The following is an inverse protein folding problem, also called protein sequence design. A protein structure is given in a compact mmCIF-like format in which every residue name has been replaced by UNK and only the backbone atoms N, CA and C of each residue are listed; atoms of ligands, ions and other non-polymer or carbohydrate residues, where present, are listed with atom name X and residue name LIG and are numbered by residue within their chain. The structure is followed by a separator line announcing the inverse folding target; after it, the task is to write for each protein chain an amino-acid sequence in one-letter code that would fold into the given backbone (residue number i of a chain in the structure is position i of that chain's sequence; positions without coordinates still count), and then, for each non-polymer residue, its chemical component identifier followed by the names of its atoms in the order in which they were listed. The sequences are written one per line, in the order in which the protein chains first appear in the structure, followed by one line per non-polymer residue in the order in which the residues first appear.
data_IF_695328839722
#
_entry.id   IF_695328839722
#
_cell.length_a   1.000
_cell.length_b   1.000
_cell.length_c   1.000
_cell.angle_alpha   90.00
_cell.angle_beta   90.00
_cell.angle_gamma   90.00
#
_symmetry.space_group_name_H-M   'P 1'
#
loop_
_entity.id
_entity.type
_entity.pdbx_description
1 polymer ?
#
# COMPACT_ATOMS: atom_id res chain seq x y z
N UNK A 1 -43.97 15.76 -84.91
CA UNK A 1 -42.59 15.49 -84.62
C UNK A 1 -42.17 16.13 -83.46
N UNK A 2 -42.32 15.42 -82.51
CA UNK A 2 -42.11 16.00 -81.41
C UNK A 2 -40.29 15.08 -80.83
N UNK A 3 -39.56 16.20 -80.29
CA UNK A 3 -38.26 16.24 -79.36
C UNK A 3 -38.18 15.82 -78.21
N UNK A 4 -38.19 14.46 -77.97
CA UNK A 4 -37.92 13.81 -76.54
C UNK A 4 -36.61 14.40 -75.46
N UNK A 5 -36.94 15.26 -74.58
CA UNK A 5 -35.81 16.09 -73.79
C UNK A 5 -34.95 14.06 -72.58
N UNK A 6 -34.27 14.24 -72.85
CA UNK A 6 -33.53 13.64 -71.26
C UNK A 6 -33.48 14.07 -70.29
N UNK A 7 -33.88 13.37 -69.46
CA UNK A 7 -33.70 13.95 -67.94
C UNK A 7 -32.37 13.05 -67.12
N UNK A 8 -32.19 13.64 -66.65
CA UNK A 8 -30.50 13.76 -66.50
C UNK A 8 -30.53 13.60 -64.81
N UNK A 9 -30.88 12.47 -63.78
CA UNK A 9 -31.16 12.29 -62.94
C UNK A 9 -29.20 12.06 -61.99
N UNK A 10 -28.87 13.35 -61.41
CA UNK A 10 -27.33 13.54 -60.73
C UNK A 10 -27.85 12.91 -59.43
N UNK A 11 -26.91 11.13 -59.44
CA UNK A 11 -27.47 10.83 -57.83
C UNK A 11 -26.19 11.31 -56.96
N UNK A 12 -26.39 12.02 -55.68
CA UNK A 12 -25.60 12.24 -55.26
C UNK A 12 -25.19 10.94 -53.78
N UNK A 13 -23.71 10.80 -54.66
CA UNK A 13 -23.81 10.20 -52.79
C UNK A 13 -23.03 10.00 -52.17
N UNK A 14 -24.12 10.15 -50.91
CA UNK A 14 -23.75 11.10 -49.69
C UNK A 14 -22.30 9.83 -48.74
N UNK A 15 -21.51 10.29 -49.09
CA UNK A 15 -20.22 9.43 -48.08
C UNK A 15 -20.55 9.61 -46.54
N UNK A 16 -21.03 8.79 -45.95
CA UNK A 16 -21.01 9.34 -44.45
C UNK A 16 -19.47 8.40 -44.11
N UNK A 17 -18.95 9.39 -43.70
CA UNK A 17 -17.81 9.12 -42.67
C UNK A 17 -18.17 8.83 -41.23
N UNK A 18 -17.67 7.27 -41.20
CA UNK A 18 -17.66 6.72 -39.80
C UNK A 18 -16.78 7.24 -39.48
N UNK A 19 -16.27 8.14 -38.27
CA UNK A 19 -15.40 8.38 -37.64
C UNK A 19 -15.40 7.19 -36.34
N UNK A 20 -14.17 6.03 -36.37
CA UNK A 20 -14.39 5.20 -35.27
C UNK A 20 -14.04 5.82 -34.25
N UNK A 21 -15.14 6.07 -33.01
CA UNK A 21 -13.90 6.69 -31.89
C UNK A 21 -13.27 5.12 -30.53
N UNK A 22 -12.20 5.24 -31.17
CA UNK A 22 -11.17 4.69 -30.47
C UNK A 22 -11.99 4.40 -28.61
N UNK A 23 -11.81 3.06 -28.36
CA UNK A 23 -12.43 3.32 -26.94
C UNK A 23 -10.78 3.92 -26.35
N UNK A 24 -11.59 4.40 -25.07
CA UNK A 24 -10.47 5.56 -24.54
C UNK A 24 -9.42 4.24 -23.54
N UNK A 25 -8.18 4.10 -24.09
CA UNK A 25 -7.21 3.59 -23.57
C UNK A 25 -7.57 3.23 -21.88
N UNK A 26 -7.86 2.01 -21.78
CA UNK A 26 -7.52 1.47 -20.54
C UNK A 26 -6.37 1.57 -19.75
N UNK A 27 -6.16 3.11 -19.43
CA UNK A 27 -5.01 3.21 -17.95
C UNK A 27 -5.57 2.04 -17.18
N UNK A 28 -4.32 1.31 -16.69
CA UNK A 28 -4.96 0.79 -15.81
C UNK A 28 -4.47 1.63 -14.75
N UNK A 29 -4.85 1.76 -13.39
CA UNK A 29 -4.85 2.29 -12.21
C UNK A 29 -3.04 2.13 -11.49
N UNK A 30 -3.13 3.54 -11.54
CA UNK A 30 -1.40 4.24 -10.77
C UNK A 30 -1.27 2.96 -9.65
N UNK A 31 0.12 2.67 -9.37
CA UNK A 31 0.13 2.08 -8.03
C UNK A 31 0.16 2.74 -6.91
N UNK A 32 0.37 4.42 -6.95
CA UNK A 32 0.06 5.03 -6.13
C UNK A 32 -1.55 5.03 -5.79
N UNK A 33 -2.68 5.21 -6.98
CA UNK A 33 -4.08 4.43 -6.64
C UNK A 33 -4.04 3.52 -6.18
N UNK A 34 -3.64 2.34 -6.79
CA UNK A 34 -4.03 1.38 -5.88
C UNK A 34 -3.76 0.82 -4.64
N UNK A 35 -2.42 2.14 -4.06
CA UNK A 35 -2.40 1.81 -2.61
C UNK A 35 -3.06 2.28 -2.04
N UNK A 36 -4.08 3.56 -2.31
CA UNK A 36 -4.89 4.44 -1.46
C UNK A 36 -5.51 3.38 -0.92
N UNK A 37 -5.88 4.48 0.19
CA UNK A 37 -6.63 3.48 1.23
C UNK A 37 -6.32 3.38 2.55
N UNK A 38 -6.95 2.21 3.52
CA UNK A 38 -6.44 1.44 4.69
C UNK A 38 -6.47 0.42 3.99
N UNK A 39 -5.61 -0.88 4.54
CA UNK A 39 -4.88 -1.68 4.94
C UNK A 39 -4.87 -2.71 6.25
N UNK A 40 -5.68 -3.40 6.10
CA UNK A 40 -5.31 -4.70 7.87
C UNK A 40 -4.29 -5.90 7.61
N UNK A 41 -3.84 -5.50 8.54
CA UNK A 41 -2.15 -6.40 8.38
C UNK A 41 -2.84 -7.82 8.74
N UNK A 42 -2.63 -9.25 8.06
CA UNK A 42 -2.57 -10.18 7.53
C UNK A 42 -1.85 -11.40 8.02
N UNK A 43 -0.94 -10.85 8.28
CA UNK A 43 0.51 -11.64 8.60
C UNK A 43 1.51 -10.50 8.26
N UNK A 44 2.35 -10.87 9.18
CA UNK A 44 4.10 -10.59 9.49
C UNK A 44 4.90 -11.73 9.64
N UNK A 45 5.81 -11.78 8.67
CA UNK A 45 7.07 -12.48 8.91
C UNK A 45 8.10 -12.10 8.46
N UNK A 46 9.48 -12.46 9.14
CA UNK A 46 10.44 -12.44 8.58
C UNK A 46 11.28 -13.53 7.96
N UNK A 47 12.20 -13.16 7.39
CA UNK A 47 12.91 -14.45 6.78
C UNK A 47 14.64 -13.92 7.24
N UNK A 48 15.31 -15.11 7.72
CA UNK A 48 16.68 -14.86 8.61
C UNK A 48 17.31 -15.82 8.05
N UNK A 49 18.05 -15.44 6.78
CA UNK A 49 18.84 -16.73 6.22
C UNK A 49 17.70 -17.68 5.44
N UNK A 50 17.92 -18.86 5.78
CA UNK A 50 16.66 -19.77 5.33
C UNK A 50 15.65 -19.93 6.58
N UNK A 51 15.72 -19.55 7.39
CA UNK A 51 14.79 -19.41 8.70
C UNK A 51 13.35 -18.22 8.04
N UNK A 52 12.26 -18.97 8.45
CA UNK A 52 10.68 -18.63 8.51
C UNK A 52 10.46 -18.42 9.96
N UNK A 53 10.41 -16.61 10.29
CA UNK A 53 10.20 -16.34 11.59
C UNK A 53 9.17 -15.46 11.54
N UNK A 54 8.33 -15.26 12.83
CA UNK A 54 6.98 -13.88 13.05
C UNK A 54 7.66 -12.97 13.02
N UNK A 55 7.18 -11.90 12.39
CA UNK A 55 7.54 -10.34 12.52
C UNK A 55 7.64 -9.98 14.16
N UNK A 56 7.99 -8.74 14.44
CA UNK A 56 7.87 -7.80 15.29
C UNK A 56 7.30 -8.41 16.50
N UNK A 57 5.98 -8.09 16.16
CA UNK A 57 5.21 -8.41 16.97
C UNK A 57 4.11 -9.58 17.05
N UNK A 58 4.76 -10.48 16.65
CA UNK A 58 4.51 -12.55 16.61
C UNK A 58 3.78 -12.50 15.81
N UNK A 59 2.79 -13.63 15.65
CA UNK A 59 2.51 -14.30 14.89
C UNK A 59 0.84 -14.01 14.33
N UNK A 60 0.11 -13.50 15.69
CA UNK A 60 -1.51 -13.05 15.44
C UNK A 60 -0.72 -11.66 15.74
N UNK A 61 -0.32 -10.76 15.44
CA UNK A 61 -0.20 -9.35 15.55
C UNK A 61 -1.13 -9.12 14.65
N UNK A 62 -1.97 -7.43 15.14
CA UNK A 62 -3.13 -6.81 14.66
C UNK A 62 -2.26 -5.58 14.09
N UNK A 63 -2.62 -4.72 12.95
CA UNK A 63 -2.64 -3.79 12.78
C UNK A 63 -2.95 -3.11 11.36
N UNK A 64 -2.43 -1.90 10.70
CA UNK A 64 -3.37 -1.27 9.67
C UNK A 64 -1.95 -0.61 9.64
N UNK A 65 -2.34 -0.23 8.11
CA UNK A 65 -1.61 1.07 6.81
C UNK A 65 -2.48 1.72 6.37
N UNK A 66 -2.30 3.07 6.51
CA UNK A 66 -3.19 3.79 5.37
C UNK A 66 -2.06 4.66 4.76
N UNK A 67 -2.40 4.64 3.26
CA UNK A 67 -1.84 5.39 2.37
C UNK A 67 -3.20 6.77 1.88
N UNK A 68 -2.97 7.49 2.29
CA UNK A 68 -3.88 8.98 1.99
C UNK A 68 -3.34 9.38 0.40
N UNK A 69 -4.05 9.73 -0.45
CA UNK A 69 -3.98 10.28 -1.71
C UNK A 69 -2.72 11.00 -1.76
N UNK A 70 -2.99 12.09 -1.01
CA UNK A 70 -2.02 13.43 -0.60
C UNK A 70 -0.57 13.30 -0.20
N UNK A 71 -0.35 11.58 -0.36
CA UNK A 71 1.03 11.39 0.06
C UNK A 71 1.13 10.87 1.23
N UNK A 72 0.73 11.54 2.59
CA UNK A 72 0.90 10.88 3.88
C UNK A 72 0.38 9.15 4.09
N UNK A 73 1.14 8.61 5.31
CA UNK A 73 1.02 7.11 5.00
C UNK A 73 1.09 7.16 6.95
N UNK A 74 0.35 5.91 7.13
CA UNK A 74 0.56 5.67 8.71
C UNK A 74 0.44 4.27 8.69
N UNK A 75 1.32 3.48 9.65
CA UNK A 75 1.53 2.33 9.79
C UNK A 75 1.17 1.87 11.25
N UNK A 76 0.51 1.33 12.11
CA UNK A 76 0.40 0.82 13.27
C UNK A 76 0.64 -0.70 13.09
N UNK A 77 0.98 -1.47 14.00
CA UNK A 77 1.04 -2.74 13.99
C UNK A 77 1.39 -3.18 15.56
N UNK A 78 0.96 -3.75 16.52
CA UNK A 78 0.92 -4.30 17.99
C UNK A 78 0.68 -6.00 17.75
N UNK A 79 1.17 -5.99 19.35
CA UNK A 79 0.67 -7.59 19.93
C UNK A 79 -0.53 -7.48 20.16
N UNK A 80 -1.30 -8.63 20.08
CA UNK A 80 -2.95 -9.01 19.90
C UNK A 80 -3.03 -9.16 21.41
N UNK A 81 -2.63 -9.43 22.35
CA UNK A 81 -2.25 -9.62 23.77
C UNK A 81 -1.35 -8.74 24.78
N UNK A 82 -1.99 -7.31 24.43
CA UNK A 82 -1.53 -6.57 25.55
C UNK A 82 -2.22 -6.25 26.65
N UNK A 83 -1.79 -6.55 27.77
CA UNK A 83 -2.56 -6.21 28.52
C UNK A 83 -2.65 -4.44 29.23
N UNK A 84 -3.66 -4.11 29.59
CA UNK A 84 -4.22 -2.98 30.11
C UNK A 84 -3.61 -2.60 31.13
N UNK A 85 -3.30 -1.45 31.05
CA UNK A 85 -2.92 -0.66 32.46
C UNK A 85 -3.96 -0.94 34.19
N UNK A 86 -3.36 -1.05 34.79
CA UNK A 86 -4.12 -1.54 36.31
C UNK A 86 -4.86 -0.04 36.65
N UNK A 87 -4.51 0.78 36.00
CA UNK A 87 -5.48 2.33 36.21
C UNK A 87 -6.20 2.36 35.02
N UNK A 88 -7.12 2.70 35.07
CA UNK A 88 -7.62 3.02 33.73
C UNK A 88 -7.95 4.65 33.53
N UNK A 89 -6.98 5.62 34.30
CA UNK A 89 -6.78 6.49 33.80
C UNK A 89 -5.90 6.93 32.63
N UNK A 90 -5.69 8.13 31.96
CA UNK A 90 -4.95 8.15 30.92
C UNK A 90 -3.45 8.03 31.24
N UNK A 91 -2.59 7.62 31.00
CA UNK A 91 -1.19 7.77 31.33
C UNK A 91 -0.73 7.35 32.45
N UNK A 92 -1.52 6.58 34.04
CA UNK A 92 -0.89 6.24 35.11
C UNK A 92 -0.95 5.28 34.22
N UNK A 93 0.74 4.44 34.92
CA UNK A 93 1.14 2.92 34.06
C UNK A 93 2.75 2.85 35.17
N UNK A 94 2.52 1.72 35.77
CA UNK A 94 3.94 1.50 36.30
C UNK A 94 5.43 1.49 35.48
N UNK A 95 6.70 1.89 35.47
CA UNK A 95 7.76 1.72 34.44
C UNK A 95 7.24 0.57 33.40
N UNK A 96 7.24 -0.95 34.48
CA UNK A 96 7.11 -1.99 33.84
C UNK A 96 6.14 -2.25 32.84
N UNK A 97 4.50 -2.11 33.32
CA UNK A 97 3.68 -1.41 31.98
C UNK A 97 3.98 -0.84 31.00
N UNK A 98 4.52 0.07 31.64
CA UNK A 98 5.05 1.23 30.39
C UNK A 98 6.09 0.72 29.42
N UNK A 99 7.08 -0.19 29.79
CA UNK A 99 7.64 -1.12 29.05
C UNK A 99 6.67 -2.20 28.50
N UNK A 100 5.75 -2.47 28.58
CA UNK A 100 5.62 -3.24 27.96
C UNK A 100 4.98 -3.28 26.98
N UNK A 101 3.89 -2.24 27.60
CA UNK A 101 3.25 -1.43 26.65
C UNK A 101 3.82 -0.82 25.11
N UNK A 102 4.88 -0.59 25.34
CA UNK A 102 6.09 0.17 24.34
C UNK A 102 6.68 -0.56 23.31
N UNK A 103 6.80 -2.18 23.95
CA UNK A 103 7.48 -3.29 23.79
C UNK A 103 6.48 -4.11 22.32
N UNK A 104 5.06 -3.92 23.19
CA UNK A 104 4.00 -4.75 22.38
C UNK A 104 3.12 -4.05 21.37
N UNK A 105 4.04 -2.29 20.93
CA UNK A 105 3.64 -1.60 19.53
C UNK A 105 4.68 -1.09 18.88
N UNK A 106 4.20 -0.83 17.60
CA UNK A 106 5.27 -0.13 16.88
C UNK A 106 4.31 0.65 15.78
N UNK A 107 3.82 2.01 15.62
CA UNK A 107 3.91 2.59 15.17
C UNK A 107 5.04 3.80 14.42
N UNK A 108 4.37 4.23 13.52
CA UNK A 108 5.14 5.36 12.39
C UNK A 108 3.88 6.14 11.48
N UNK A 109 4.29 7.51 11.24
CA UNK A 109 3.68 8.18 10.11
C UNK A 109 4.46 8.85 9.25
N UNK A 110 4.35 9.54 8.08
CA UNK A 110 5.26 10.15 7.08
C UNK A 110 4.24 10.42 5.98
N UNK A 111 5.75 10.81 4.93
CA UNK A 111 5.40 10.62 3.79
C UNK A 111 5.38 9.56 2.81
N UNK A 112 4.54 9.12 1.76
CA UNK A 112 5.22 8.11 1.07
C UNK A 112 5.57 8.92 -1.17
N UNK A 113 6.76 7.99 -1.32
CA UNK A 113 6.87 8.38 -2.58
C UNK A 113 6.71 6.86 -3.53
N UNK A 114 6.07 7.01 -4.31
CA UNK A 114 5.64 5.65 -5.78
C UNK A 114 7.04 5.28 -6.34
N UNK A 115 7.20 4.51 -6.49
CA UNK A 115 8.05 4.20 -7.73
C UNK A 115 7.42 3.13 -8.78
N UNK A 116 7.03 3.37 -9.47
CA UNK A 116 5.72 2.49 -10.25
C UNK A 116 7.10 1.77 -11.45
N UNK A 117 7.86 1.91 -11.92
CA UNK A 117 8.64 1.04 -12.37
C UNK A 117 9.31 0.01 -11.79
N UNK A 118 9.60 0.47 -10.48
CA UNK A 118 10.51 -0.97 -9.23
C UNK A 118 9.62 -1.43 -8.63
N UNK A 119 8.08 -1.31 -9.02
CA UNK A 119 7.12 -1.20 -7.40
C UNK A 119 7.38 -1.47 -6.20
N UNK A 120 8.05 -0.01 -6.16
CA UNK A 120 8.15 -0.09 -4.72
C UNK A 120 7.87 1.82 -3.90
N UNK A 121 7.57 1.77 -2.85
CA UNK A 121 7.38 2.94 -2.26
C UNK A 121 8.65 3.28 -1.16
N UNK A 122 8.93 4.47 -1.13
CA UNK A 122 9.83 4.75 0.16
C UNK A 122 8.72 5.32 1.11
N UNK A 123 9.30 5.31 2.19
CA UNK A 123 8.44 6.39 3.55
C UNK A 123 9.88 6.77 4.34
N UNK A 124 9.18 8.19 3.97
CA UNK A 124 9.95 9.74 4.96
C UNK A 124 9.41 9.55 6.13
N UNK A 125 9.65 8.99 7.43
CA UNK A 125 8.92 8.69 8.26
C UNK A 125 9.46 10.50 9.42
N UNK A 126 8.01 10.89 9.39
CA UNK A 126 7.98 12.26 10.47
C UNK A 126 7.77 11.72 11.78
N UNK A 127 7.16 10.66 12.13
CA UNK A 127 7.07 10.33 13.52
C UNK A 127 6.92 8.91 13.86
N UNK A 128 7.85 8.38 14.90
CA UNK A 128 7.80 7.30 15.17
C UNK A 128 7.33 6.92 16.68
N UNK A 129 7.17 5.50 16.83
CA UNK A 129 7.00 5.21 18.21
C UNK A 129 8.85 4.68 18.42
N UNK A 130 9.29 4.78 17.86
CA UNK A 130 11.09 4.25 17.43
C UNK A 130 11.86 5.16 17.26
N UNK A 131 12.05 5.67 18.33
CA UNK A 131 13.31 7.14 18.28
C UNK A 131 13.78 6.89 16.84
N UNK A 132 14.38 6.15 16.52
CA UNK A 132 15.50 6.31 15.74
C UNK A 132 15.18 6.25 14.52
N UNK A 133 13.92 6.08 13.96
CA UNK A 133 13.25 5.71 12.88
C UNK A 133 12.70 6.97 12.29
N UNK A 134 12.68 8.03 13.36
CA UNK A 134 12.23 9.11 12.84
C UNK A 134 13.53 10.05 12.07
N UNK A 135 12.94 10.83 11.01
CA UNK A 135 14.11 11.51 9.84
C UNK A 135 14.26 10.37 8.88
N UNK A 136 14.18 9.21 9.19
CA UNK A 136 14.88 8.20 8.13
C UNK A 136 13.51 7.71 6.90
N UNK A 137 14.03 7.51 5.98
CA UNK A 137 13.52 6.70 4.79
C UNK A 137 13.20 5.55 4.56
N UNK A 138 12.43 4.59 4.95
CA UNK A 138 12.32 3.08 4.48
C UNK A 138 11.69 2.68 3.04
N UNK A 139 12.77 1.69 2.23
CA UNK A 139 12.22 1.49 1.22
C UNK A 139 11.37 0.02 1.35
N UNK A 140 10.01 -0.11 0.89
CA UNK A 140 9.68 -1.29 0.66
C UNK A 140 9.31 -1.45 -0.92
N UNK A 141 9.14 -2.58 -1.43
CA UNK A 141 8.45 -3.19 -2.30
C UNK A 141 7.37 -3.75 -2.08
N UNK A 142 6.33 -3.57 -3.09
CA UNK A 142 4.89 -3.82 -3.13
C UNK A 142 4.38 -4.45 -3.94
N UNK A 143 3.78 -5.53 -4.21
CA UNK A 143 3.15 -6.60 -5.07
C UNK A 143 1.00 -6.76 -4.35
N UNK A 144 0.38 -5.78 -5.50
CA UNK A 144 -0.94 -5.77 -5.34
C UNK A 144 -1.63 -6.76 -5.53
N UNK A 145 -2.51 -7.44 -5.61
CA UNK A 145 -3.42 -8.20 -6.83
C UNK A 145 -5.24 -8.47 -5.69
N UNK A 146 -5.84 -7.46 -6.71
CA UNK A 146 -7.26 -7.13 -5.78
C UNK A 146 -6.80 -6.53 -4.80
N UNK A 147 -7.73 -7.27 -3.55
CA UNK A 147 -7.58 -6.67 -2.28
C UNK A 147 -6.32 -7.29 -1.49
N UNK A 148 -5.16 -7.59 -1.86
CA UNK A 148 -4.01 -7.82 -1.32
C UNK A 148 -3.14 -7.17 -1.55
N UNK A 149 -2.42 -6.82 -0.25
CA UNK A 149 -0.84 -5.94 -0.73
C UNK A 149 -0.21 -6.88 -0.26
N UNK A 150 0.87 -7.60 -0.49
CA UNK A 150 2.26 -7.58 -0.05
C UNK A 150 3.08 -6.84 -0.05
N UNK A 151 4.13 -6.61 1.05
CA UNK A 151 5.00 -5.46 1.13
C UNK A 151 6.25 -6.39 1.66
N UNK A 152 7.52 -6.00 1.12
CA UNK A 152 9.08 -6.25 1.89
C UNK A 152 9.83 -5.72 1.72
N UNK A 153 10.89 -5.54 2.93
CA UNK A 153 11.60 -4.50 2.81
C UNK A 153 12.91 -5.09 2.07
N UNK A 154 14.07 -4.44 1.07
CA UNK A 154 15.09 -4.76 1.00
C UNK A 154 16.00 -5.62 1.90
N UNK A 155 16.54 -6.66 1.80
CA UNK A 155 17.56 -7.29 2.40
C UNK A 155 18.40 -6.29 3.13
N UNK A 156 18.47 -6.71 4.73
CA UNK A 156 19.23 -6.13 5.43
C UNK A 156 20.22 -7.38 6.26
N UNK A 157 21.61 -7.02 6.86
CA UNK A 157 22.29 -7.98 7.40
C UNK A 157 21.80 -7.31 8.85
N UNK A 158 21.45 -8.85 9.60
CA UNK A 158 21.00 -8.88 11.33
C UNK A 158 21.89 -10.38 11.37
N UNK A 159 22.71 -9.86 12.38
CA UNK A 159 23.75 -10.88 13.37
C UNK A 159 24.28 -12.27 11.82
N UNK A 160 25.08 -11.16 10.83
CA UNK A 160 25.21 -12.00 9.70
C UNK A 160 24.64 -12.56 8.57
N UNK A 161 23.52 -12.33 9.20
CA UNK A 161 22.43 -13.70 8.20
C UNK A 161 21.86 -12.22 7.51
N UNK A 162 21.14 -12.51 5.97
CA UNK A 162 20.27 -11.66 5.38
C UNK A 162 18.76 -12.06 5.98
N UNK A 163 18.31 -11.00 6.54
CA UNK A 163 16.86 -10.55 6.52
C UNK A 163 15.96 -9.93 6.05
N UNK A 164 14.86 -9.97 5.68
CA UNK A 164 13.94 -9.56 5.12
C UNK A 164 12.51 -9.88 5.77
N UNK A 165 11.86 -8.68 5.87
CA UNK A 165 10.36 -8.89 6.36
C UNK A 165 9.39 -8.45 5.24
N UNK A 166 8.19 -9.68 5.35
CA UNK A 166 7.18 -9.79 4.45
C UNK A 166 5.72 -9.60 5.25
N UNK A 167 5.16 -8.43 4.61
CA UNK A 167 3.80 -7.83 5.29
C UNK A 167 2.51 -8.26 4.26
N UNK A 168 1.94 -8.88 4.61
CA UNK A 168 0.51 -9.11 3.78
C UNK A 168 -0.78 -8.72 4.59
N UNK A 169 -0.96 -7.87 3.50
CA UNK A 169 -2.35 -6.93 3.85
C UNK A 169 -3.41 -7.46 3.35
N UNK A 170 -4.51 -6.62 4.01
CA UNK A 170 -6.16 -7.19 3.13
C UNK A 170 -6.38 -5.56 3.43
N UNK A 171 -7.39 -5.63 2.30
CA UNK A 171 -8.25 -4.19 2.47
C UNK A 171 -9.78 -4.53 3.12
N UNK A 172 -10.14 -3.77 4.48
CA UNK A 172 -10.80 -4.34 5.08
C UNK A 172 -12.29 -4.09 4.29
N UNK A 173 -12.90 -5.25 4.78
CA UNK A 173 -14.82 -5.09 4.12
C UNK A 173 -15.38 -3.92 4.64
#
# INVERSE_FOLDING_TARGET
MPTSLGSFVRSLVLCAACAALAPPSAYGQSLKEQLSGAWTLVSWTRIVGEIEEPGLMGRDAIGQIMFAGDGHMCFNAMRRNRPPFASPEFQPGTPEEKVAAYDGYVGYCGRYEVNEQERSVIFRLELSSYPNLTGTAQKRFVDIAGDRLKTSTPPVIVRGKQMVNNVLWQRPK
#
